data_IF_979320472055
#
_entry.id   IF_979320472055
#
_cell.length_a   1.000
_cell.length_b   1.000
_cell.length_c   1.000
_cell.angle_alpha   90.00
_cell.angle_beta   90.00
_cell.angle_gamma   90.00
#
_symmetry.space_group_name_H-M   'P 1'
#
loop_
_entity.id
_entity.type
_entity.pdbx_description
1 polymer ?
#
# COMPACT_ATOMS: atom_id res chain seq x y z
N UNK A 1 -51.68 -218.84 163.70
CA UNK A 1 -51.92 -219.69 164.81
C UNK A 1 -52.13 -221.16 163.55
N UNK A 2 -50.98 -221.94 163.01
CA UNK A 2 -51.63 -223.14 162.22
C UNK A 2 -51.31 -223.17 160.67
N UNK A 3 -51.09 -224.06 160.24
CA UNK A 3 -51.66 -224.34 158.63
C UNK A 3 -50.35 -223.81 157.49
N UNK A 4 -49.70 -223.18 157.74
CA UNK A 4 -48.66 -224.27 156.90
C UNK A 4 -47.55 -225.41 157.53
N UNK A 5 -47.69 -225.86 157.24
CA UNK A 5 -47.16 -226.71 157.47
C UNK A 5 -46.68 -227.56 156.00
N UNK A 6 -46.56 -227.36 154.88
CA UNK A 6 -46.30 -227.73 153.77
C UNK A 6 -45.88 -227.16 152.57
N UNK A 7 -46.18 -225.95 152.10
CA UNK A 7 -46.21 -225.58 150.73
C UNK A 7 -45.30 -223.82 150.54
N UNK A 8 -45.13 -223.87 149.75
CA UNK A 8 -44.71 -222.79 149.03
C UNK A 8 -44.14 -220.85 149.42
N UNK A 9 -43.46 -220.49 148.49
CA UNK A 9 -43.52 -218.53 148.62
C UNK A 9 -42.14 -217.95 148.03
N UNK A 10 -41.42 -218.58 147.19
CA UNK A 10 -40.28 -217.79 146.95
C UNK A 10 -40.29 -216.86 145.94
N UNK A 11 -41.62 -216.64 144.77
CA UNK A 11 -41.70 -215.90 143.90
C UNK A 11 -41.87 -214.20 144.22
N UNK A 12 -42.33 -214.13 145.77
CA UNK A 12 -43.05 -212.29 145.60
C UNK A 12 -42.12 -211.50 145.28
N UNK A 13 -40.54 -211.58 146.34
CA UNK A 13 -39.89 -210.43 145.88
C UNK A 13 -39.39 -209.96 144.27
N UNK A 14 -39.65 -210.85 143.23
CA UNK A 14 -39.46 -210.88 142.14
C UNK A 14 -40.66 -210.33 141.14
N UNK A 15 -41.97 -210.76 141.88
CA UNK A 15 -43.25 -210.12 141.29
C UNK A 15 -43.37 -208.59 141.18
N UNK A 16 -42.85 -207.78 141.99
CA UNK A 16 -43.15 -206.80 142.19
C UNK A 16 -42.04 -205.78 141.16
N UNK A 17 -40.79 -206.07 141.12
CA UNK A 17 -39.98 -205.80 140.65
C UNK A 17 -40.35 -206.04 138.63
N UNK A 18 -40.92 -206.36 138.33
CA UNK A 18 -41.44 -207.01 136.88
C UNK A 18 -42.60 -206.33 137.06
N UNK A 19 -43.65 -205.93 137.58
CA UNK A 19 -44.46 -205.30 137.49
C UNK A 19 -44.63 -203.46 137.63
N UNK A 20 -43.44 -203.03 137.96
CA UNK A 20 -42.70 -201.99 138.03
C UNK A 20 -41.91 -201.68 136.88
N UNK A 21 -41.31 -202.66 135.95
CA UNK A 21 -40.70 -202.81 134.74
C UNK A 21 -41.62 -202.62 133.94
N UNK A 22 -43.05 -203.55 134.04
CA UNK A 22 -44.19 -203.54 133.05
C UNK A 22 -44.71 -201.77 132.95
N UNK A 23 -44.71 -201.23 133.92
CA UNK A 23 -45.50 -200.04 133.58
C UNK A 23 -44.58 -198.65 133.14
N UNK A 24 -43.37 -199.04 133.76
CA UNK A 24 -41.91 -198.37 132.29
C UNK A 24 -42.40 -198.64 130.97
N UNK A 25 -42.24 -199.64 130.95
CA UNK A 25 -42.18 -200.13 129.09
C UNK A 25 -43.79 -199.99 128.95
N UNK A 26 -44.85 -199.66 129.23
CA UNK A 26 -45.86 -199.08 128.65
C UNK A 26 -46.13 -197.63 129.05
N UNK A 27 -45.52 -196.71 129.71
CA UNK A 27 -45.27 -195.27 129.31
C UNK A 27 -44.72 -194.88 128.33
N UNK A 28 -44.05 -195.89 127.77
CA UNK A 28 -42.77 -195.05 126.63
C UNK A 28 -43.43 -195.65 125.46
N UNK A 29 -44.13 -196.50 125.40
CA UNK A 29 -44.98 -196.90 124.22
C UNK A 29 -46.04 -195.66 123.95
N UNK A 30 -46.89 -195.25 124.34
CA UNK A 30 -47.74 -194.37 124.58
C UNK A 30 -47.22 -193.06 124.36
N UNK A 31 -46.05 -192.79 124.62
CA UNK A 31 -45.04 -191.69 124.35
C UNK A 31 -44.67 -191.75 122.10
N UNK A 32 -43.87 -192.77 122.25
CA UNK A 32 -44.04 -193.16 120.67
C UNK A 32 -44.76 -193.14 119.74
N UNK A 33 -46.07 -193.51 119.80
CA UNK A 33 -47.41 -193.69 119.26
C UNK A 33 -48.01 -191.90 119.24
N UNK A 34 -47.86 -191.21 120.15
CA UNK A 34 -48.04 -189.59 119.79
C UNK A 34 -47.29 -189.14 119.29
N UNK A 35 -45.33 -189.22 119.37
CA UNK A 35 -44.91 -188.96 118.38
C UNK A 35 -44.86 -188.96 116.62
N UNK A 36 -45.51 -190.47 116.21
CA UNK A 36 -45.96 -190.28 115.32
C UNK A 36 -47.17 -189.90 114.83
N UNK A 37 -48.12 -189.59 114.98
CA UNK A 37 -49.25 -189.16 114.46
C UNK A 37 -48.86 -187.09 114.23
N UNK A 38 -47.90 -186.79 114.64
CA UNK A 38 -47.95 -185.31 114.32
C UNK A 38 -47.06 -184.88 113.14
N UNK A 39 -45.93 -185.73 112.57
CA UNK A 39 -45.63 -185.50 111.53
C UNK A 39 -45.92 -185.67 110.32
N UNK A 40 -46.85 -185.74 110.07
CA UNK A 40 -47.54 -185.89 108.47
C UNK A 40 -48.35 -184.65 107.87
N UNK A 41 -48.88 -183.93 108.64
CA UNK A 41 -49.68 -182.57 108.27
C UNK A 41 -49.05 -181.34 107.87
N UNK A 42 -48.03 -181.57 108.56
CA UNK A 42 -47.87 -180.03 108.16
C UNK A 42 -46.78 -179.65 106.95
N UNK A 43 -46.41 -180.79 106.50
CA UNK A 43 -45.39 -180.31 105.02
C UNK A 43 -46.33 -180.17 103.97
N UNK A 44 -47.59 -180.83 103.61
CA UNK A 44 -48.69 -180.69 102.62
C UNK A 44 -48.73 -179.25 102.60
N UNK A 45 -49.02 -178.42 103.64
CA UNK A 45 -49.65 -177.03 103.74
C UNK A 45 -48.37 -175.94 103.18
N UNK A 46 -47.14 -176.08 103.47
CA UNK A 46 -45.98 -175.90 103.02
C UNK A 46 -45.55 -175.38 101.67
N UNK A 47 -45.72 -177.03 100.53
CA UNK A 47 -45.69 -176.99 99.42
C UNK A 47 -47.04 -176.45 98.59
N UNK A 48 -47.92 -176.00 99.27
CA UNK A 48 -49.24 -175.24 98.57
C UNK A 48 -49.20 -174.08 98.71
N UNK A 49 -48.65 -173.55 99.53
CA UNK A 49 -47.85 -172.05 99.60
C UNK A 49 -47.05 -171.65 99.24
N UNK A 50 -46.11 -172.48 98.55
CA UNK A 50 -44.94 -172.23 97.50
C UNK A 50 -45.29 -172.01 96.14
N UNK A 51 -46.26 -173.11 95.80
CA UNK A 51 -46.60 -173.17 94.59
C UNK A 51 -48.12 -171.83 94.19
N UNK A 52 -47.75 -171.28 95.46
CA UNK A 52 -49.11 -169.90 95.17
C UNK A 52 -47.98 -168.62 94.91
N UNK A 53 -47.04 -168.63 95.24
CA UNK A 53 -46.21 -167.51 95.55
C UNK A 53 -44.84 -167.80 94.25
N UNK A 54 -44.59 -168.86 93.93
CA UNK A 54 -44.17 -169.42 92.27
C UNK A 54 -44.82 -168.61 90.85
N UNK A 55 -46.40 -168.84 91.18
CA UNK A 55 -47.54 -168.11 90.40
C UNK A 55 -47.50 -166.64 90.34
N UNK A 56 -47.78 -166.07 91.59
CA UNK A 56 -48.02 -164.60 91.80
C UNK A 56 -46.71 -164.30 91.41
N UNK A 57 -45.34 -164.47 91.52
CA UNK A 57 -44.17 -163.92 90.64
C UNK A 57 -43.99 -163.87 89.77
N UNK A 58 -44.54 -164.94 88.87
CA UNK A 58 -44.75 -165.10 87.42
C UNK A 58 -45.33 -163.88 86.60
N UNK A 59 -46.80 -163.89 87.61
CA UNK A 59 -47.51 -162.85 86.80
C UNK A 59 -47.13 -161.33 86.78
N UNK A 60 -46.47 -161.28 88.50
CA UNK A 60 -46.09 -159.70 88.25
C UNK A 60 -44.65 -159.54 87.23
N UNK A 61 -44.04 -160.34 86.94
CA UNK A 61 -42.89 -160.48 85.85
C UNK A 61 -43.32 -159.95 84.87
N UNK A 62 -45.17 -160.86 84.26
CA UNK A 62 -45.24 -160.42 83.42
C UNK A 62 -46.43 -159.18 83.02
N UNK A 63 -46.72 -158.57 83.92
CA UNK A 63 -47.23 -157.53 84.06
C UNK A 63 -46.56 -156.17 84.04
N UNK A 64 -44.81 -156.09 84.60
CA UNK A 64 -43.94 -155.65 84.72
C UNK A 64 -43.69 -155.26 83.32
N UNK A 65 -42.98 -156.29 82.32
CA UNK A 65 -42.53 -156.10 81.57
C UNK A 65 -43.56 -155.49 80.09
N UNK A 66 -45.11 -156.02 80.31
CA UNK A 66 -45.95 -155.03 79.59
C UNK A 66 -46.07 -153.49 79.93
N UNK A 67 -45.99 -153.33 81.11
CA UNK A 67 -45.60 -151.85 81.71
C UNK A 67 -44.18 -151.63 80.95
N UNK A 68 -43.07 -151.64 81.03
CA UNK A 68 -41.69 -151.32 80.44
C UNK A 68 -42.24 -151.19 78.80
N UNK A 69 -42.52 -152.40 78.33
CA UNK A 69 -42.80 -152.56 76.61
C UNK A 69 -43.56 -151.26 76.37
N UNK A 70 -44.83 -150.27 76.80
CA UNK A 70 -45.65 -149.47 77.06
C UNK A 70 -44.94 -148.33 76.90
N UNK A 71 -44.11 -148.48 78.14
CA UNK A 71 -43.28 -146.60 77.94
C UNK A 71 -41.95 -146.62 77.19
N UNK A 72 -41.15 -148.18 76.70
CA UNK A 72 -40.71 -147.95 75.34
C UNK A 72 -41.47 -147.41 74.26
N UNK A 73 -42.88 -147.85 73.60
CA UNK A 73 -43.01 -147.21 72.99
C UNK A 73 -43.72 -145.95 73.12
N UNK A 74 -43.97 -145.56 73.89
CA UNK A 74 -44.36 -144.02 74.70
C UNK A 74 -42.81 -142.96 74.38
N UNK A 75 -41.60 -143.61 74.51
CA UNK A 75 -40.55 -142.83 74.39
C UNK A 75 -40.45 -142.79 73.10
N UNK A 76 -40.36 -143.64 72.33
CA UNK A 76 -40.13 -143.85 70.78
C UNK A 76 -40.95 -142.81 69.98
N UNK A 77 -42.23 -143.03 70.58
CA UNK A 77 -43.57 -141.52 69.92
C UNK A 77 -42.88 -140.35 70.66
N UNK A 78 -42.88 -140.11 71.46
CA UNK A 78 -42.44 -138.88 72.12
C UNK A 78 -40.95 -138.55 71.70
N UNK A 79 -40.11 -139.19 71.24
CA UNK A 79 -38.38 -138.86 70.53
C UNK A 79 -38.57 -138.45 68.94
N UNK A 80 -39.85 -139.35 68.69
CA UNK A 80 -39.80 -138.84 66.84
C UNK A 80 -41.07 -137.61 66.65
N UNK A 81 -41.41 -137.24 67.92
CA UNK A 81 -42.57 -135.66 67.58
C UNK A 81 -41.14 -134.85 67.76
N UNK A 82 -40.39 -134.85 68.93
CA UNK A 82 -39.45 -134.28 69.59
C UNK A 82 -38.67 -133.89 67.91
N UNK A 83 -38.27 -134.69 67.55
CA UNK A 83 -37.03 -134.46 66.02
C UNK A 83 -38.14 -133.63 64.97
N UNK A 84 -39.31 -134.10 64.84
CA UNK A 84 -40.02 -133.09 64.06
C UNK A 84 -40.64 -131.97 64.09
N UNK A 85 -40.05 -131.81 65.38
CA UNK A 85 -40.98 -130.44 66.32
C UNK A 85 -39.44 -129.47 66.16
N UNK A 86 -38.07 -130.16 66.22
CA UNK A 86 -37.27 -129.72 65.96
C UNK A 86 -36.06 -129.05 64.79
N UNK A 87 -36.95 -129.91 63.74
CA UNK A 87 -36.58 -129.93 62.01
C UNK A 87 -37.82 -128.51 61.95
N UNK A 88 -38.60 -128.32 62.14
CA UNK A 88 -39.91 -127.23 61.92
C UNK A 88 -38.90 -125.82 62.35
N UNK A 89 -38.23 -126.08 63.45
CA UNK A 89 -37.73 -124.89 64.24
C UNK A 89 -37.07 -124.47 63.54
N UNK A 90 -36.13 -125.31 63.13
CA UNK A 90 -35.14 -124.68 62.33
C UNK A 90 -35.77 -123.98 60.91
N UNK A 91 -36.64 -124.63 60.21
CA UNK A 91 -37.30 -124.06 58.99
C UNK A 91 -38.04 -122.33 59.07
N UNK A 92 -38.42 -122.29 60.44
CA UNK A 92 -38.57 -121.01 60.93
C UNK A 92 -37.81 -119.79 61.54
N UNK A 93 -36.29 -120.60 62.01
CA UNK A 93 -35.76 -119.60 61.69
C UNK A 93 -34.63 -119.06 61.15
N UNK A 94 -34.45 -120.28 60.27
CA UNK A 94 -34.40 -119.67 58.77
C UNK A 94 -35.10 -118.72 58.18
N UNK A 95 -36.95 -118.78 58.10
CA UNK A 95 -37.41 -117.92 57.76
C UNK A 95 -37.63 -116.15 58.50
N UNK A 96 -37.28 -116.27 59.64
CA UNK A 96 -37.04 -115.13 60.49
C UNK A 96 -35.80 -114.30 60.27
N UNK A 97 -34.60 -115.07 59.84
CA UNK A 97 -33.44 -114.74 59.56
C UNK A 97 -33.48 -113.50 58.18
N UNK A 98 -34.55 -114.31 57.37
CA UNK A 98 -34.53 -113.52 55.78
C UNK A 98 -35.58 -112.57 55.88
N UNK A 99 -36.40 -112.35 57.22
CA UNK A 99 -37.46 -111.27 56.86
C UNK A 99 -36.83 -110.40 57.78
N UNK A 100 -35.47 -110.81 58.80
CA UNK A 100 -34.77 -109.71 59.37
C UNK A 100 -34.08 -108.83 58.36
N UNK A 101 -33.24 -109.79 57.34
CA UNK A 101 -32.64 -108.43 56.81
C UNK A 101 -32.80 -108.01 55.28
N UNK A 102 -34.52 -108.31 55.07
CA UNK A 102 -35.56 -107.45 54.29
C UNK A 102 -35.92 -106.57 55.26
N UNK A 103 -35.95 -106.54 56.16
CA UNK A 103 -36.48 -105.04 57.10
C UNK A 103 -35.58 -104.28 57.54
N UNK A 104 -34.10 -104.83 57.52
CA UNK A 104 -33.08 -103.88 57.69
C UNK A 104 -33.03 -103.06 56.57
N UNK A 105 -32.72 -103.77 55.13
CA UNK A 105 -32.56 -103.26 53.65
C UNK A 105 -34.00 -101.97 53.68
N UNK A 106 -35.02 -102.20 53.84
CA UNK A 106 -35.84 -101.62 53.69
C UNK A 106 -35.73 -100.03 54.66
N UNK A 107 -35.21 -100.09 56.07
CA UNK A 107 -35.37 -99.38 56.91
C UNK A 107 -34.33 -98.39 56.59
N UNK A 108 -32.93 -98.80 55.81
CA UNK A 108 -32.01 -98.34 55.37
C UNK A 108 -32.79 -97.33 54.61
N UNK A 109 -33.22 -97.91 53.22
CA UNK A 109 -33.87 -96.66 52.16
C UNK A 109 -34.92 -95.90 52.56
N UNK A 110 -35.50 -96.43 53.95
CA UNK A 110 -36.24 -94.89 54.06
C UNK A 110 -35.58 -93.52 54.79
N UNK A 111 -34.43 -94.10 55.52
CA UNK A 111 -33.22 -93.46 56.02
C UNK A 111 -32.42 -92.48 55.48
N UNK A 112 -32.11 -92.90 54.27
CA UNK A 112 -31.74 -92.43 53.18
C UNK A 112 -32.30 -90.91 52.38
N UNK A 113 -33.63 -91.59 51.97
CA UNK A 113 -34.53 -90.79 51.25
C UNK A 113 -35.36 -89.94 52.41
N UNK A 114 -34.65 -89.75 53.81
CA UNK A 114 -35.98 -88.95 54.66
C UNK A 114 -34.04 -87.66 54.94
N UNK A 115 -33.00 -87.92 54.82
CA UNK A 115 -32.28 -87.35 54.93
C UNK A 115 -32.13 -86.52 53.43
N UNK A 116 -32.32 -86.98 52.38
CA UNK A 116 -32.75 -86.45 50.91
C UNK A 116 -33.64 -84.93 50.82
N UNK A 117 -34.67 -85.21 51.18
CA UNK A 117 -35.95 -84.51 51.48
C UNK A 117 -35.73 -83.58 53.10
N UNK A 118 -35.00 -83.50 53.36
CA UNK A 118 -34.53 -82.76 54.62
C UNK A 118 -33.95 -81.51 54.06
N UNK A 119 -32.65 -81.76 53.32
CA UNK A 119 -31.44 -81.20 52.82
C UNK A 119 -32.39 -80.36 51.28
N UNK A 120 -33.38 -80.96 50.86
CA UNK A 120 -34.31 -80.12 49.55
C UNK A 120 -35.33 -78.77 50.78
N UNK A 121 -35.83 -79.27 51.63
CA UNK A 121 -36.70 -78.11 52.14
C UNK A 121 -35.61 -76.97 52.81
N UNK A 122 -34.38 -77.14 53.47
CA UNK A 122 -33.60 -76.55 53.80
C UNK A 122 -33.10 -75.53 52.36
N UNK A 123 -33.02 -76.07 51.57
CA UNK A 123 -32.15 -75.27 50.12
C UNK A 123 -33.14 -74.70 50.05
N UNK A 124 -34.92 -75.07 50.02
CA UNK A 124 -36.24 -74.26 49.62
C UNK A 124 -36.63 -72.95 50.17
N UNK A 125 -36.33 -73.10 51.70
CA UNK A 125 -36.64 -71.79 53.01
C UNK A 125 -35.71 -70.82 52.56
N UNK A 126 -33.89 -71.09 52.12
CA UNK A 126 -33.25 -70.31 51.87
C UNK A 126 -33.31 -69.38 50.85
N UNK A 127 -34.16 -70.11 49.84
CA UNK A 127 -34.43 -69.80 48.21
C UNK A 127 -35.26 -68.23 48.93
N UNK A 128 -36.92 -69.06 49.38
CA UNK A 128 -37.85 -68.08 49.51
C UNK A 128 -37.56 -66.90 50.77
N UNK A 129 -36.36 -66.99 51.30
CA UNK A 129 -35.87 -65.75 52.46
C UNK A 129 -35.38 -64.61 51.40
N UNK A 130 -34.16 -65.27 50.51
CA UNK A 130 -33.66 -64.05 50.02
C UNK A 130 -34.69 -63.23 48.44
N UNK A 131 -35.79 -64.26 48.23
CA UNK A 131 -36.67 -63.53 47.40
C UNK A 131 -37.60 -62.39 48.57
N UNK A 132 -38.44 -62.60 49.49
CA UNK A 132 -38.67 -61.82 50.75
C UNK A 132 -38.07 -60.66 50.69
N UNK A 133 -36.63 -60.95 50.77
CA UNK A 133 -35.62 -59.68 51.38
C UNK A 133 -35.77 -59.11 50.19
N UNK A 134 -35.85 -59.10 48.85
CA UNK A 134 -35.67 -58.37 47.84
C UNK A 134 -36.61 -57.77 47.65
N UNK A 135 -37.77 -58.31 47.74
CA UNK A 135 -39.43 -57.72 47.62
C UNK A 135 -39.68 -56.68 48.47
N UNK A 136 -39.24 -56.77 49.86
CA UNK A 136 -39.04 -55.67 51.30
C UNK A 136 -38.23 -54.71 50.81
N UNK A 137 -37.05 -54.70 50.20
CA UNK A 137 -36.11 -53.61 50.25
C UNK A 137 -36.51 -52.92 49.33
N UNK A 138 -36.89 -53.19 48.37
CA UNK A 138 -37.19 -52.65 47.07
C UNK A 138 -39.26 -52.39 46.52
N UNK A 139 -40.13 -51.90 47.19
CA UNK A 139 -41.34 -52.17 46.92
C UNK A 139 -42.06 -51.43 45.76
N UNK A 140 -40.92 -50.49 45.35
CA UNK A 140 -41.22 -49.70 43.83
C UNK A 140 -40.33 -49.80 42.63
N UNK A 141 -39.93 -51.28 42.56
CA UNK A 141 -38.42 -51.60 41.86
C UNK A 141 -39.06 -51.20 40.31
N UNK A 142 -40.69 -51.17 39.78
CA UNK A 142 -40.69 -51.10 38.52
C UNK A 142 -40.35 -49.47 38.38
N UNK A 143 -40.96 -48.50 40.05
CA UNK A 143 -40.30 -46.47 39.37
C UNK A 143 -39.11 -46.60 39.32
N UNK A 144 -38.03 -47.28 40.00
CA UNK A 144 -36.97 -47.16 40.10
C UNK A 144 -36.25 -47.47 38.74
N UNK A 145 -36.80 -48.27 38.18
CA UNK A 145 -36.59 -48.24 36.47
C UNK A 145 -36.59 -47.91 35.75
N UNK A 146 -38.16 -46.91 35.75
CA UNK A 146 -38.59 -46.03 34.74
C UNK A 146 -37.58 -44.81 34.87
N UNK A 147 -37.52 -44.86 36.51
CA UNK A 147 -36.47 -43.32 36.70
C UNK A 147 -35.41 -43.52 35.79
N UNK A 148 -34.57 -44.67 36.13
CA UNK A 148 -32.92 -45.61 35.54
C UNK A 148 -33.13 -44.83 33.71
N UNK A 149 -34.56 -45.67 33.28
CA UNK A 149 -34.75 -44.90 31.76
C UNK A 149 -34.70 -43.38 31.40
N UNK A 150 -34.99 -43.09 32.51
CA UNK A 150 -35.46 -41.78 32.31
C UNK A 150 -34.05 -40.67 32.02
N UNK A 151 -32.79 -41.14 33.43
CA UNK A 151 -32.07 -40.54 33.38
C UNK A 151 -30.91 -41.09 32.31
N UNK A 152 -31.24 -42.23 31.59
CA UNK A 152 -30.49 -42.84 30.97
C UNK A 152 -30.80 -42.11 29.61
N UNK A 153 -31.40 -41.45 29.17
CA UNK A 153 -32.16 -40.43 28.06
C UNK A 153 -31.71 -39.22 27.52
N UNK A 154 -31.85 -38.92 28.64
CA UNK A 154 -31.27 -37.16 29.33
C UNK A 154 -29.71 -37.74 29.32
N UNK A 155 -29.22 -38.63 30.27
CA UNK A 155 -27.50 -38.72 29.42
C UNK A 155 -27.06 -39.42 28.53
N UNK A 156 -28.00 -39.66 27.15
CA UNK A 156 -27.28 -39.38 26.07
C UNK A 156 -27.81 -38.40 25.29
N UNK A 157 -28.95 -37.45 25.48
CA UNK A 157 -29.14 -36.12 24.81
C UNK A 157 -28.06 -35.49 25.18
N UNK A 158 -27.42 -34.96 26.13
CA UNK A 158 -26.70 -34.84 26.80
C UNK A 158 -25.36 -34.81 26.46
N UNK A 159 -25.22 -35.80 26.23
CA UNK A 159 -23.54 -36.67 25.50
C UNK A 159 -23.66 -35.85 23.87
N UNK A 160 -25.10 -36.00 23.13
CA UNK A 160 -24.76 -35.49 22.02
C UNK A 160 -24.51 -33.82 21.40
N UNK A 161 -25.58 -33.34 22.92
CA UNK A 161 -24.70 -31.82 23.02
C UNK A 161 -23.57 -31.61 23.17
N UNK A 162 -22.88 -32.01 24.23
CA UNK A 162 -21.17 -32.03 24.38
C UNK A 162 -20.64 -32.28 22.85
N UNK A 163 -21.03 -33.33 22.42
CA UNK A 163 -20.17 -33.86 21.19
C UNK A 163 -20.03 -32.19 20.19
N UNK A 164 -21.43 -32.16 20.13
CA UNK A 164 -21.94 -30.69 18.97
C UNK A 164 -21.31 -29.60 19.59
N UNK A 165 -20.96 -29.52 20.86
CA UNK A 165 -20.00 -28.47 21.30
C UNK A 165 -18.76 -28.66 20.99
N UNK A 166 -18.25 -29.57 21.68
CA UNK A 166 -16.95 -29.80 21.63
C UNK A 166 -16.46 -29.45 20.04
N UNK A 167 -16.77 -30.28 18.88
CA UNK A 167 -16.94 -29.78 17.62
C UNK A 167 -16.97 -28.47 16.93
N UNK A 168 -17.62 -27.72 17.27
CA UNK A 168 -18.07 -26.29 17.31
C UNK A 168 -16.76 -25.46 17.83
N UNK A 169 -16.15 -25.61 19.38
CA UNK A 169 -15.32 -25.37 19.67
C UNK A 169 -14.22 -25.51 19.41
N UNK A 170 -13.91 -26.80 18.67
CA UNK A 170 -12.73 -26.82 17.91
C UNK A 170 -12.78 -26.33 16.39
N UNK A 171 -13.82 -26.38 15.64
CA UNK A 171 -13.81 -25.45 14.10
C UNK A 171 -13.47 -23.91 15.26
N UNK A 172 -13.79 -23.57 15.78
CA UNK A 172 -13.86 -21.93 16.43
C UNK A 172 -12.21 -21.91 16.92
N UNK A 173 -11.44 -22.31 17.22
CA UNK A 173 -9.70 -22.59 17.59
C UNK A 173 -8.85 -22.92 16.29
N UNK A 174 -9.98 -23.70 15.59
CA UNK A 174 -8.76 -23.87 13.82
C UNK A 174 -9.06 -22.15 13.58
N UNK A 175 -10.35 -21.57 12.88
CA UNK A 175 -10.63 -20.21 12.86
C UNK A 175 -9.69 -19.14 13.73
N UNK A 176 -9.94 -18.87 14.43
CA UNK A 176 -8.93 -18.26 16.03
C UNK A 176 -7.20 -18.52 15.34
N UNK A 177 -6.48 -20.11 15.40
CA UNK A 177 -5.24 -19.83 14.88
C UNK A 177 -5.19 -19.55 13.77
N UNK A 178 -6.06 -20.26 12.53
CA UNK A 178 -5.67 -19.47 11.06
C UNK A 178 -5.53 -17.97 11.76
N UNK A 179 -6.42 -17.01 11.71
CA UNK A 179 -6.49 -15.35 12.23
C UNK A 179 -5.55 -14.80 12.77
N UNK A 180 -4.62 -15.77 13.90
CA UNK A 180 -3.51 -15.09 14.43
C UNK A 180 -2.30 -15.30 13.37
N UNK A 181 -2.07 -16.16 12.68
CA UNK A 181 -0.97 -16.76 12.09
C UNK A 181 -0.83 -15.80 11.08
N UNK A 182 -2.60 -15.48 9.98
CA UNK A 182 -2.30 -14.23 9.08
C UNK A 182 -2.06 -13.21 9.27
N UNK A 183 -2.29 -12.83 10.46
CA UNK A 183 -2.36 -11.35 11.25
C UNK A 183 -1.10 -11.02 11.88
N UNK A 184 -0.34 -12.17 12.63
CA UNK A 184 1.29 -12.24 13.34
C UNK A 184 2.64 -12.86 12.60
N UNK A 185 1.53 -13.54 11.48
CA UNK A 185 2.71 -15.02 10.53
C UNK A 185 3.32 -15.75 11.52
N UNK A 186 4.18 -16.66 10.99
CA UNK A 186 4.36 -17.70 11.55
C UNK A 186 5.57 -18.43 11.05
N UNK A 187 6.38 -19.07 11.94
CA UNK A 187 7.67 -19.49 11.44
C UNK A 187 7.05 -21.08 11.04
N UNK A 188 7.87 -21.70 9.82
CA UNK A 188 8.18 -22.86 9.26
C UNK A 188 9.35 -23.42 9.76
N UNK A 189 9.33 -24.57 9.48
CA UNK A 189 10.63 -25.44 9.75
C UNK A 189 10.61 -26.51 8.73
N UNK A 190 11.73 -25.93 7.27
CA UNK A 190 12.14 -26.80 6.59
C UNK A 190 12.82 -27.74 7.15
N UNK A 191 13.05 -29.17 6.23
CA UNK A 191 13.76 -30.25 6.90
C UNK A 191 15.02 -30.16 7.12
N UNK A 192 16.02 -28.97 6.31
CA UNK A 192 17.45 -28.03 6.18
C UNK A 192 17.21 -27.44 8.30
N UNK A 193 16.68 -27.22 8.68
CA UNK A 193 16.77 -26.69 10.33
C UNK A 193 16.81 -25.04 9.86
N UNK A 194 16.31 -24.48 8.99
CA UNK A 194 16.24 -23.22 8.48
C UNK A 194 15.08 -23.00 9.05
N UNK A 195 14.67 -21.69 10.20
CA UNK A 195 13.08 -21.04 10.65
C UNK A 195 13.09 -20.08 9.17
N UNK A 196 12.42 -20.20 8.44
CA UNK A 196 11.24 -19.46 7.45
C UNK A 196 10.26 -18.75 8.31
N UNK A 197 10.46 -17.20 8.30
CA UNK A 197 9.37 -16.83 8.89
C UNK A 197 8.04 -16.54 7.69
N UNK A 198 6.97 -16.67 7.68
CA UNK A 198 6.24 -16.16 6.87
C UNK A 198 5.64 -14.66 7.62
N UNK A 199 5.86 -13.52 7.01
CA UNK A 199 5.18 -12.50 7.51
C UNK A 199 3.86 -12.58 7.49
N UNK A 200 3.52 -12.20 8.27
CA UNK A 200 1.61 -11.58 8.28
C UNK A 200 1.73 -10.22 8.23
N UNK A 201 0.39 -10.02 8.11
CA UNK A 201 -0.49 -8.87 7.85
C UNK A 201 0.18 -7.45 8.52
N UNK A 202 0.36 -7.73 9.88
CA UNK A 202 1.00 -6.62 10.73
C UNK A 202 2.49 -6.29 10.02
N UNK A 203 2.89 -6.93 10.21
CA UNK A 203 4.80 -7.00 9.17
C UNK A 203 4.53 -6.20 7.48
N UNK A 204 3.89 -6.85 6.92
CA UNK A 204 3.10 -6.33 5.30
C UNK A 204 2.90 -4.49 5.37
N UNK A 205 2.00 -4.48 6.89
CA UNK A 205 1.53 -3.01 6.82
C UNK A 205 2.85 -2.19 8.00
N UNK A 206 3.68 -2.83 8.57
CA UNK A 206 4.86 -1.72 8.84
C UNK A 206 5.94 -1.58 7.86
N UNK A 207 6.08 -2.92 7.12
CA UNK A 207 7.28 -2.82 5.78
C UNK A 207 6.48 -1.65 4.92
N UNK A 208 5.40 -1.84 4.83
CA UNK A 208 4.66 -0.51 3.47
C UNK A 208 4.69 0.89 4.39
N UNK A 209 4.65 1.30 5.51
CA UNK A 209 4.69 2.45 6.06
C UNK A 209 6.55 2.70 6.17
N UNK A 210 6.93 1.71 6.13
CA UNK A 210 8.20 2.19 6.25
C UNK A 210 8.97 2.51 4.79
N UNK A 211 8.29 2.08 3.38
CA UNK A 211 8.80 2.43 2.38
C UNK A 211 7.98 3.46 1.89
N UNK A 212 6.84 3.90 2.26
CA UNK A 212 6.09 5.38 2.03
C UNK A 212 6.93 6.12 2.60
N UNK A 213 7.27 5.98 4.15
CA UNK A 213 8.21 7.20 4.78
C UNK A 213 9.19 7.40 4.27
N UNK A 214 10.37 6.21 3.42
CA UNK A 214 11.41 6.58 2.64
C UNK A 214 11.29 6.83 1.32
N UNK A 215 10.04 6.62 0.78
CA UNK A 215 9.30 7.90 -0.17
C UNK A 215 9.35 9.01 -0.39
N UNK A 216 8.90 9.40 0.95
CA UNK A 216 8.24 11.10 1.42
C UNK A 216 9.41 11.61 1.49
N UNK A 217 10.59 10.77 2.20
CA UNK A 217 12.03 11.50 2.64
C UNK A 217 12.70 11.66 1.38
N UNK A 218 13.15 10.78 0.51
CA UNK A 218 13.31 10.92 -0.71
C UNK A 218 12.76 12.03 -1.50
N UNK A 219 11.85 12.14 -1.76
CA UNK A 219 10.84 12.91 -2.54
C UNK A 219 10.96 14.70 -1.89
N UNK A 220 10.87 14.51 -0.84
CA UNK A 220 11.03 15.72 -0.27
C UNK A 220 12.78 16.60 -0.37
N UNK A 221 14.02 15.50 -0.47
CA UNK A 221 15.49 15.70 -1.00
C UNK A 221 15.02 15.99 -2.56
N UNK A 222 14.51 15.38 -3.09
CA UNK A 222 14.22 15.30 -4.65
C UNK A 222 14.20 16.56 -4.97
N UNK A 223 12.77 17.16 -4.47
CA UNK A 223 12.12 18.53 -4.29
C UNK A 223 13.21 19.85 -3.75
N UNK A 224 14.27 19.42 -2.89
CA UNK A 224 15.42 20.40 -2.28
C UNK A 224 16.18 21.03 -3.46
N UNK A 225 16.83 19.52 -3.81
CA UNK A 225 17.52 19.79 -4.73
C UNK A 225 17.10 20.31 -6.23
N UNK A 226 15.98 19.94 -6.75
CA UNK A 226 15.07 20.65 -8.03
C UNK A 226 15.03 22.08 -7.62
N UNK A 227 14.84 22.63 -6.88
CA UNK A 227 14.56 23.95 -6.24
C UNK A 227 15.77 24.80 -5.75
N UNK A 228 16.82 24.06 -5.40
CA UNK A 228 18.40 24.28 -5.91
C UNK A 228 18.96 24.76 -7.30
N UNK A 229 18.78 23.38 -7.64
CA UNK A 229 18.96 23.65 -9.37
C UNK A 229 18.29 24.54 -10.18
N UNK A 230 17.06 24.86 -9.64
CA UNK A 230 15.81 25.59 -10.23
C UNK A 230 16.33 26.88 -10.20
N UNK A 231 16.70 27.52 -8.95
CA UNK A 231 17.18 29.01 -8.59
C UNK A 231 18.87 29.03 -9.25
N UNK A 232 19.36 28.08 -9.07
CA UNK A 232 20.65 28.75 -9.90
C UNK A 232 21.02 28.77 -11.43
N UNK A 233 19.53 28.15 -11.97
CA UNK A 233 19.16 28.45 -13.48
C UNK A 233 19.21 29.27 -13.54
N UNK A 234 17.84 30.03 -12.69
CA UNK A 234 17.46 31.23 -12.99
C UNK A 234 18.56 32.60 -12.56
N UNK A 235 19.33 32.41 -11.69
CA UNK A 235 20.27 33.24 -11.55
C UNK A 235 21.12 33.60 -12.86
N UNK A 236 22.09 32.05 -13.11
CA UNK A 236 22.87 32.37 -14.25
C UNK A 236 21.90 32.93 -15.72
N UNK A 237 20.99 32.70 -15.83
CA UNK A 237 19.96 32.92 -16.69
C UNK A 237 19.82 34.79 -16.36
N UNK A 238 19.39 35.18 -15.14
CA UNK A 238 19.44 36.63 -15.17
C UNK A 238 20.75 37.05 -15.53
N UNK A 239 22.10 37.01 -14.68
CA UNK A 239 23.20 37.44 -15.01
C UNK A 239 23.98 37.57 -16.67
N UNK A 240 23.53 36.39 -17.52
CA UNK A 240 23.70 36.46 -18.84
C UNK A 240 22.96 37.34 -19.58
N UNK A 241 21.80 37.95 -18.90
CA UNK A 241 20.83 38.70 -19.88
C UNK A 241 21.29 40.00 -19.45
N UNK A 242 21.59 40.44 -17.95
CA UNK A 242 22.12 41.59 -17.69
C UNK A 242 23.42 41.81 -18.78
N UNK A 243 24.51 41.03 -18.85
CA UNK A 243 25.89 41.50 -19.27
C UNK A 243 25.23 41.41 -20.99
N UNK A 244 24.31 40.68 -21.72
CA UNK A 244 24.07 41.08 -23.28
C UNK A 244 23.08 42.78 -23.29
N UNK A 245 22.52 42.85 -22.54
CA UNK A 245 21.51 44.23 -22.48
C UNK A 245 23.28 45.30 -21.94
N UNK A 246 23.88 45.17 -21.23
CA UNK A 246 24.88 46.19 -21.37
C UNK A 246 25.83 45.86 -22.27
N UNK A 247 26.50 45.04 -22.69
CA UNK A 247 27.08 44.79 -23.86
C UNK A 247 26.15 45.61 -25.03
N UNK A 248 24.74 45.24 -25.04
CA UNK A 248 23.95 46.10 -26.44
C UNK A 248 24.25 47.70 -25.66
N UNK A 249 24.18 48.04 -24.72
CA UNK A 249 24.00 49.59 -24.58
C UNK A 249 25.42 50.15 -25.30
N UNK A 250 26.79 49.35 -24.92
CA UNK A 250 28.04 50.14 -24.62
C UNK A 250 27.76 50.24 -26.47
N UNK A 251 27.65 49.12 -27.02
CA UNK A 251 27.63 49.32 -28.63
C UNK A 251 27.12 50.36 -29.23
N UNK A 252 25.51 50.77 -28.36
CA UNK A 252 24.73 51.89 -29.08
C UNK A 252 25.64 53.37 -28.56
N UNK A 253 26.09 53.43 -27.07
CA UNK A 253 26.78 54.58 -27.08
C UNK A 253 28.08 54.60 -27.87
N UNK A 254 28.68 54.27 -28.39
CA UNK A 254 29.91 54.36 -29.16
C UNK A 254 29.74 54.37 -30.79
N UNK A 255 28.55 53.67 -30.71
CA UNK A 255 28.02 54.20 -32.86
C UNK A 255 27.30 55.21 -32.29
N UNK A 256 26.35 55.81 -31.78
CA UNK A 256 26.03 56.85 -32.04
C UNK A 256 26.59 58.43 -32.52
N UNK A 257 27.79 58.58 -31.66
CA UNK A 257 28.40 59.72 -31.95
C UNK A 257 29.32 60.00 -33.71
N UNK A 258 29.43 58.61 -34.20
CA UNK A 258 30.53 58.19 -35.36
C UNK A 258 29.02 58.40 -36.35
N UNK A 259 27.86 58.13 -36.26
CA UNK A 259 26.23 57.85 -36.92
C UNK A 259 26.47 59.17 -37.23
N UNK A 260 26.15 60.26 -36.20
CA UNK A 260 25.79 61.63 -35.99
C UNK A 260 26.65 62.34 -37.21
N UNK A 261 27.99 62.02 -37.08
CA UNK A 261 28.99 62.94 -38.06
C UNK A 261 28.96 62.49 -39.70
N UNK A 262 28.82 61.07 -39.48
CA UNK A 262 28.62 60.43 -40.82
C UNK A 262 27.42 61.49 -41.98
N UNK A 263 26.33 61.56 -40.83
CA UNK A 263 24.62 62.27 -41.50
C UNK A 263 25.49 63.79 -42.02
N UNK A 264 25.83 64.28 -40.56
CA UNK A 264 25.97 65.78 -40.98
C UNK A 264 26.76 65.91 -41.76
N UNK A 265 28.37 65.47 -41.96
CA UNK A 265 29.23 65.29 -42.85
C UNK A 265 28.59 65.21 -44.48
N UNK A 266 27.78 64.08 -44.79
CA UNK A 266 26.97 63.78 -46.07
C UNK A 266 26.30 64.88 -46.22
N UNK A 267 25.00 65.77 -45.53
CA UNK A 267 24.52 66.84 -45.49
C UNK A 267 25.48 67.76 -46.11
N UNK A 268 26.44 68.48 -45.30
CA UNK A 268 27.46 69.23 -45.81
C UNK A 268 27.66 69.15 -47.27
N UNK A 269 28.00 68.11 -47.41
CA UNK A 269 28.92 67.91 -49.42
C UNK A 269 27.86 67.42 -49.94
N UNK A 270 26.55 67.37 -49.68
CA UNK A 270 25.31 67.10 -50.51
C UNK A 270 25.41 68.75 -51.04
N UNK A 271 25.21 69.44 -50.06
CA UNK A 271 24.92 70.97 -49.81
C UNK A 271 25.95 71.72 -50.50
N UNK A 272 27.60 71.57 -50.70
CA UNK A 272 28.53 72.25 -51.24
C UNK A 272 28.16 71.76 -52.97
N UNK A 273 27.90 70.58 -53.16
CA UNK A 273 28.04 69.78 -54.62
C UNK A 273 26.63 70.88 -55.39
N UNK A 274 25.47 70.96 -54.49
CA UNK A 274 24.31 71.35 -55.57
C UNK A 274 24.56 73.40 -55.52
N UNK A 275 25.43 74.09 -54.56
CA UNK A 275 26.02 75.16 -54.50
C UNK A 275 26.76 75.49 -55.88
N UNK A 276 28.19 74.52 -55.88
CA UNK A 276 28.81 74.56 -56.93
C UNK A 276 27.89 74.24 -57.75
N UNK A 277 27.18 73.67 -58.39
CA UNK A 277 26.70 73.49 -59.40
C UNK A 277 25.60 74.42 -59.80
N UNK A 278 25.43 75.46 -58.66
CA UNK A 278 24.20 76.70 -59.06
C UNK A 278 25.12 77.82 -59.24
N UNK A 279 26.56 77.75 -58.55
CA UNK A 279 27.76 78.94 -58.56
C UNK A 279 28.12 78.70 -60.49
N UNK A 280 27.98 77.29 -61.16
CA UNK A 280 28.32 77.14 -62.17
C UNK A 280 27.43 77.80 -63.38
N UNK A 281 26.40 77.31 -63.05
CA UNK A 281 25.31 78.36 -63.83
C UNK A 281 25.07 79.22 -63.64
N UNK A 282 25.48 80.32 -62.46
CA UNK A 282 25.28 81.47 -62.82
C UNK A 282 26.19 82.05 -63.53
N UNK A 283 27.88 81.65 -63.47
CA UNK A 283 29.30 81.92 -63.60
C UNK A 283 28.55 81.83 -65.04
N UNK A 284 28.31 80.92 -65.86
CA UNK A 284 27.94 80.07 -67.51
C UNK A 284 26.93 81.23 -67.48
N UNK A 285 25.49 81.58 -66.94
CA UNK A 285 24.54 82.76 -67.76
C UNK A 285 25.45 84.22 -67.34
N UNK A 286 26.44 84.73 -66.84
CA UNK A 286 27.26 85.77 -66.97
C UNK A 286 27.78 85.72 -68.28
N UNK A 287 28.71 84.93 -68.57
CA UNK A 287 29.46 84.88 -69.61
C UNK A 287 28.34 84.70 -70.68
N UNK A 288 26.97 84.07 -70.78
CA UNK A 288 26.32 84.02 -71.80
C UNK A 288 25.98 85.48 -72.29
N UNK A 289 25.43 86.23 -70.90
CA UNK A 289 24.83 87.59 -70.62
C UNK A 289 25.70 89.02 -71.37
N UNK A 290 27.36 88.46 -70.97
CA UNK A 290 28.48 89.65 -71.91
C UNK A 290 28.61 88.96 -73.70
N UNK A 291 28.64 88.09 -73.82
CA UNK A 291 28.92 87.41 -75.40
C UNK A 291 27.51 88.00 -76.33
N UNK A 292 26.04 88.33 -75.60
CA UNK A 292 24.76 88.66 -76.26
C UNK A 292 25.15 89.98 -76.10
N UNK A 293 25.84 90.45 -75.00
CA UNK A 293 26.38 92.01 -74.84
C UNK A 293 26.96 92.49 -76.04
N UNK A 294 28.29 91.61 -76.15
CA UNK A 294 29.18 91.75 -77.59
C UNK A 294 28.31 91.54 -78.99
N UNK A 295 27.29 90.85 -79.27
CA UNK A 295 26.43 90.61 -80.31
C UNK A 295 25.75 91.84 -80.50
N UNK A 296 24.91 92.60 -79.41
CA UNK A 296 24.20 94.14 -79.97
C UNK A 296 24.92 94.75 -79.86
N UNK A 297 26.24 95.17 -79.64
CA UNK A 297 27.17 96.02 -79.54
C UNK A 297 27.46 95.82 -81.24
N UNK A 298 27.73 94.98 -82.01
CA UNK A 298 27.60 94.76 -83.17
C UNK A 298 27.00 95.19 -84.43
N UNK A 299 25.63 95.26 -83.61
CA UNK A 299 24.35 95.46 -84.59
C UNK A 299 24.51 96.90 -85.49
N UNK A 300 24.79 97.76 -84.80
CA UNK A 300 25.04 98.87 -85.44
C UNK A 300 26.18 98.78 -86.33
N UNK A 301 27.10 98.52 -86.81
CA UNK A 301 28.14 98.40 -87.24
C UNK A 301 27.68 97.34 -88.35
N UNK A 302 26.90 95.93 -88.39
CA UNK A 302 26.21 95.34 -89.36
C UNK A 302 25.18 95.78 -89.86
N UNK A 303 24.39 96.79 -89.15
CA UNK A 303 23.49 97.83 -90.61
C UNK A 303 23.94 98.88 -91.06
N UNK A 304 25.33 99.18 -90.98
CA UNK A 304 25.87 100.13 -91.46
C UNK A 304 26.71 100.00 -92.82
N UNK A 305 27.17 98.27 -92.77
CA UNK A 305 27.92 97.57 -93.17
C UNK A 305 27.10 97.27 -95.00
N UNK A 306 25.61 97.35 -94.28
CA UNK A 306 24.76 96.65 -94.99
C UNK A 306 24.42 97.73 -95.69
N UNK A 307 24.41 99.30 -95.12
CA UNK A 307 23.55 100.08 -96.05
C UNK A 307 24.28 100.83 -96.43
N UNK A 308 26.15 100.92 -96.20
CA UNK A 308 27.23 101.35 -97.57
C UNK A 308 26.80 100.13 -98.42
N UNK A 309 26.78 98.78 -98.57
CA UNK A 309 26.50 98.04 -99.61
C UNK A 309 25.58 98.70 -100.46
N UNK A 310 23.90 99.01 -100.04
CA UNK A 310 22.94 99.47 -100.61
C UNK A 310 23.36 101.17 -101.07
N UNK A 311 24.58 102.06 -101.18
CA UNK A 311 24.90 102.93 -101.76
C UNK A 311 24.77 104.38 -101.12
N UNK A 312 24.57 104.50 -100.10
CA UNK A 312 24.49 105.62 -99.41
C UNK A 312 25.82 106.07 -99.07
N UNK A 313 25.62 107.22 -99.01
CA UNK A 313 27.11 108.08 -98.63
C UNK A 313 27.92 108.05 -97.15
N UNK A 314 29.16 107.78 -97.24
CA UNK A 314 29.72 107.40 -95.61
C UNK A 314 29.36 108.66 -94.97
N UNK A 315 29.02 109.94 -95.38
CA UNK A 315 29.33 111.20 -94.42
C UNK A 315 27.92 110.75 -93.55
N UNK A 316 26.88 110.66 -94.65
CA UNK A 316 25.41 110.28 -94.22
C UNK A 316 25.30 109.43 -92.88
N UNK A 317 26.12 107.74 -92.92
CA UNK A 317 26.05 106.78 -92.04
C UNK A 317 26.46 107.64 -90.59
N UNK A 318 27.91 108.04 -90.95
CA UNK A 318 28.79 108.95 -89.54
C UNK A 318 27.60 109.38 -88.85
N UNK A 319 26.89 109.86 -89.20
CA UNK A 319 26.10 111.02 -88.94
C UNK A 319 24.29 110.30 -88.55
N UNK A 320 24.15 109.15 -88.76
CA UNK A 320 23.44 108.50 -88.53
C UNK A 320 23.60 107.34 -87.74
N UNK A 321 24.94 107.27 -87.10
CA UNK A 321 25.71 106.05 -86.32
C UNK A 321 24.99 106.47 -84.68
N UNK A 322 25.23 107.47 -84.25
CA UNK A 322 24.51 107.96 -82.89
C UNK A 322 23.29 107.75 -82.70
N UNK A 323 22.42 107.82 -83.73
CA UNK A 323 20.88 107.63 -83.36
C UNK A 323 20.15 105.90 -83.38
N UNK A 324 21.23 105.13 -84.50
CA UNK A 324 21.13 104.02 -84.59
C UNK A 324 21.58 103.30 -82.31
N UNK A 325 22.78 104.18 -81.91
CA UNK A 325 23.07 103.26 -81.22
C UNK A 325 22.36 103.70 -79.71
N UNK A 326 21.68 105.01 -79.77
CA UNK A 326 20.07 105.65 -78.45
C UNK A 326 19.43 104.22 -78.71
N UNK A 327 18.82 104.34 -80.22
CA UNK A 327 18.16 103.25 -80.69
C UNK A 327 17.95 101.71 -80.11
N UNK A 328 19.11 100.95 -79.69
CA UNK A 328 19.47 100.24 -78.80
C UNK A 328 19.74 99.96 -78.15
N UNK A 329 19.98 101.53 -77.13
CA UNK A 329 20.51 101.32 -75.84
C UNK A 329 19.24 100.91 -74.86
N UNK A 330 18.12 100.69 -75.13
CA UNK A 330 17.14 99.48 -74.42
C UNK A 330 17.10 98.26 -74.34
N UNK A 331 18.13 98.13 -75.20
CA UNK A 331 18.21 96.49 -75.34
C UNK A 331 19.34 95.85 -74.54
N UNK A 332 20.05 96.44 -73.71
CA UNK A 332 21.37 96.37 -72.88
C UNK A 332 20.91 96.68 -71.67
N UNK A 333 19.52 96.91 -71.19
CA UNK A 333 19.44 97.14 -69.72
C UNK A 333 18.56 95.62 -69.37
N UNK A 334 17.91 94.60 -70.11
CA UNK A 334 17.87 93.30 -69.69
C UNK A 334 18.78 92.40 -69.56
N UNK A 335 20.24 92.76 -70.71
CA UNK A 335 21.22 91.99 -70.41
C UNK A 335 22.44 92.36 -68.94
N UNK A 336 22.57 93.76 -68.89
CA UNK A 336 23.02 94.11 -67.65
C UNK A 336 22.08 93.57 -66.80
N UNK A 337 21.16 93.46 -66.54
CA UNK A 337 20.65 93.18 -65.54
C UNK A 337 20.84 91.27 -65.06
N UNK A 338 20.51 91.09 -66.12
CA UNK A 338 20.93 89.30 -66.28
C UNK A 338 22.54 88.67 -65.74
N UNK A 339 23.41 89.85 -66.75
CA UNK A 339 25.09 89.99 -65.91
C UNK A 339 24.90 90.01 -64.39
N UNK A 340 24.50 91.22 -63.98
CA UNK A 340 24.82 92.13 -62.23
C UNK A 340 24.19 90.62 -61.55
N UNK A 341 23.26 90.44 -61.85
CA UNK A 341 22.32 89.14 -61.02
C UNK A 341 23.28 87.87 -60.69
N UNK A 342 23.33 87.61 -61.90
CA UNK A 342 23.92 85.99 -62.43
C UNK A 342 25.51 86.25 -61.25
N UNK A 343 26.64 87.53 -61.59
CA UNK A 343 27.52 87.91 -60.87
C UNK A 343 27.27 88.13 -59.48
N UNK A 344 26.35 88.56 -58.71
CA UNK A 344 26.17 88.68 -57.16
C UNK A 344 26.26 87.15 -57.01
N UNK A 345 25.14 86.50 -57.47
CA UNK A 345 24.54 84.88 -57.00
C UNK A 345 26.03 84.16 -57.69
N UNK A 346 26.48 84.14 -57.95
CA UNK A 346 28.10 83.37 -58.27
C UNK A 346 28.35 83.55 -57.08
N UNK A 347 28.67 85.28 -56.74
CA UNK A 347 30.03 85.44 -55.39
C UNK A 347 29.04 85.01 -54.16
N UNK A 348 27.75 84.92 -54.35
CA UNK A 348 27.39 84.41 -53.00
C UNK A 348 27.04 82.89 -52.94
N UNK A 349 27.25 81.91 -53.83
CA UNK A 349 27.23 80.96 -53.74
C UNK A 349 28.75 80.40 -53.66
N UNK A 350 29.74 80.96 -53.28
CA UNK A 350 31.35 80.72 -53.58
C UNK A 350 31.88 81.01 -52.00
N UNK A 351 30.71 82.00 -51.41
CA UNK A 351 30.67 82.25 -49.93
C UNK A 351 29.93 80.80 -49.03
N UNK A 352 28.88 80.48 -49.59
CA UNK A 352 28.51 79.37 -49.36
C UNK A 352 29.24 77.95 -49.20
N UNK A 353 29.43 77.70 -50.68
CA UNK A 353 30.91 76.54 -50.24
C UNK A 353 31.97 77.09 -49.66
N UNK A 354 32.59 77.82 -49.43
CA UNK A 354 33.64 78.04 -48.82
C UNK A 354 32.70 77.64 -46.99
N UNK A 355 31.67 78.14 -46.43
CA UNK A 355 31.07 77.84 -45.51
C UNK A 355 30.96 76.25 -44.99
N UNK A 356 29.98 75.74 -46.37
CA UNK A 356 29.50 74.46 -46.50
C UNK A 356 30.91 73.49 -46.12
N UNK A 357 32.22 73.82 -46.92
CA UNK A 357 33.12 73.39 -46.97
C UNK A 357 33.67 72.82 -45.66
N UNK A 358 33.80 74.15 -44.95
CA UNK A 358 34.50 74.32 -43.21
C UNK A 358 33.46 73.27 -42.60
N UNK A 359 31.79 73.35 -42.51
CA UNK A 359 31.63 72.66 -42.23
C UNK A 359 31.75 70.94 -42.01
N UNK A 360 31.33 70.62 -43.44
CA UNK A 360 32.02 69.52 -44.25
C UNK A 360 33.48 68.79 -43.34
N UNK A 361 34.34 69.65 -43.46
CA UNK A 361 35.86 69.18 -43.06
C UNK A 361 35.56 69.37 -41.70
N UNK A 362 35.11 70.30 -40.89
CA UNK A 362 35.13 70.03 -39.18
C UNK A 362 34.40 68.94 -38.93
N UNK A 363 32.76 67.87 -39.57
CA UNK A 363 32.25 67.11 -39.00
C UNK A 363 33.34 65.87 -39.56
N UNK A 364 33.90 65.84 -40.47
CA UNK A 364 34.64 64.62 -40.64
C UNK A 364 35.87 64.79 -39.92
N UNK A 365 36.51 66.03 -39.37
CA UNK A 365 37.69 66.12 -38.53
C UNK A 365 37.00 65.92 -36.25
N UNK A 366 35.51 66.00 -36.28
CA UNK A 366 34.98 65.43 -35.57
C UNK A 366 35.25 63.29 -35.01
N UNK A 367 34.81 62.99 -36.20
CA UNK A 367 34.57 61.35 -36.18
C UNK A 367 36.17 60.92 -35.93
N UNK A 368 36.95 62.06 -37.05
CA UNK A 368 38.62 61.42 -36.20
C UNK A 368 39.29 61.56 -34.95
N UNK A 369 38.63 62.98 -34.49
CA UNK A 369 38.96 63.24 -33.15
C UNK A 369 37.71 62.21 -32.56
N UNK A 370 36.88 61.79 -32.25
CA UNK A 370 35.90 60.68 -31.71
C UNK A 370 36.28 59.68 -31.46
N UNK A 371 36.60 59.36 -32.82
CA UNK A 371 37.52 57.99 -32.79
C UNK A 371 39.23 57.71 -31.60
N UNK A 372 39.86 58.78 -32.49
CA UNK A 372 41.05 59.15 -31.81
C UNK A 372 41.06 58.85 -29.78
N UNK A 373 39.48 59.65 -29.33
CA UNK A 373 39.09 59.88 -27.93
C UNK A 373 38.68 58.96 -27.47
N UNK A 374 37.99 57.49 -28.30
CA UNK A 374 37.36 56.51 -27.56
C UNK A 374 38.61 55.70 -27.60
N UNK A 375 39.40 55.61 -28.17
CA UNK A 375 41.06 54.96 -28.17
C UNK A 375 41.79 55.43 -26.92
N UNK A 376 41.35 55.69 -25.95
CA UNK A 376 42.11 56.80 -25.02
C UNK A 376 42.00 55.87 -23.76
N UNK A 377 42.93 55.03 -23.31
CA UNK A 377 42.46 53.37 -22.41
C UNK A 377 42.47 54.68 -20.94
N UNK A 378 42.08 55.63 -20.46
CA UNK A 378 41.97 56.50 -19.96
C UNK A 378 40.50 57.07 -19.74
N UNK A 379 39.36 56.81 -19.11
CA UNK A 379 37.70 57.18 -18.82
C UNK A 379 37.70 57.92 -18.56
N UNK A 380 38.33 58.55 -17.71
CA UNK A 380 37.69 60.08 -16.76
C UNK A 380 38.37 61.02 -18.19
N UNK A 381 39.16 61.27 -18.53
CA UNK A 381 39.85 61.91 -19.32
C UNK A 381 39.50 61.92 -21.09
N UNK A 382 39.15 60.54 -21.74
CA UNK A 382 38.36 59.78 -22.78
C UNK A 382 36.93 60.84 -22.61
N UNK A 383 35.92 60.78 -21.61
CA UNK A 383 35.26 61.64 -20.96
C UNK A 383 34.76 63.08 -21.29
N UNK A 384 36.06 63.93 -20.47
CA UNK A 384 35.73 64.68 -20.63
C UNK A 384 35.75 65.41 -22.09
N UNK A 385 37.15 64.94 -22.24
CA UNK A 385 37.46 65.36 -23.37
C UNK A 385 36.31 64.86 -25.31
N UNK A 386 35.33 64.07 -24.84
CA UNK A 386 34.32 63.81 -25.83
C UNK A 386 32.87 65.03 -25.17
N UNK A 387 32.90 65.52 -24.25
CA UNK A 387 31.79 66.74 -23.82
C UNK A 387 32.15 67.95 -24.43
N UNK A 388 33.84 67.83 -24.13
CA UNK A 388 34.41 69.12 -24.81
C UNK A 388 34.20 69.17 -26.30
N UNK A 389 34.13 68.22 -26.96
CA UNK A 389 33.82 68.03 -28.79
C UNK A 389 32.66 67.83 -28.78
N UNK A 390 31.40 67.65 -28.45
CA UNK A 390 30.38 67.55 -28.57
C UNK A 390 29.90 68.98 -28.44
N UNK A 391 30.60 69.88 -27.33
CA UNK A 391 30.05 71.48 -27.23
C UNK A 391 30.53 72.19 -28.45
N UNK A 392 31.98 71.80 -28.64
CA UNK A 392 32.43 72.44 -30.04
C UNK A 392 31.83 72.42 -31.47
N UNK A 393 31.42 70.94 -31.62
CA UNK A 393 30.78 70.77 -33.08
C UNK A 393 29.19 71.15 -32.79
N UNK A 394 28.75 71.05 -31.68
CA UNK A 394 27.48 72.39 -31.24
C UNK A 394 27.04 73.45 -31.74
N UNK A 395 28.34 74.40 -31.31
CA UNK A 395 28.56 76.12 -31.01
C UNK A 395 29.03 75.93 -32.62
N UNK A 396 29.57 75.47 -33.23
CA UNK A 396 29.79 75.74 -34.68
C UNK A 396 28.81 75.06 -36.40
N UNK A 397 27.89 74.39 -35.55
CA UNK A 397 26.89 73.66 -36.00
C UNK A 397 25.50 75.04 -35.69
N UNK A 398 25.13 75.51 -34.40
CA UNK A 398 24.45 76.05 -34.71
C UNK A 398 24.20 77.83 -34.94
N UNK A 399 25.67 77.84 -35.88
CA UNK A 399 25.72 79.17 -36.55
C UNK A 399 25.02 79.01 -37.93
N UNK A 400 23.71 79.81 -38.36
CA UNK A 400 22.98 79.60 -39.76
C UNK A 400 23.88 80.16 -40.91
N UNK A 401 24.01 79.19 -41.76
CA UNK A 401 25.00 80.48 -43.00
C UNK A 401 24.03 81.18 -43.55
N UNK A 402 22.69 80.95 -43.26
CA UNK A 402 22.30 82.70 -44.04
C UNK A 402 22.94 84.06 -43.14
N UNK A 403 23.56 83.93 -42.16
CA UNK A 403 24.22 85.26 -41.92
C UNK A 403 24.87 85.58 -42.61
N UNK A 404 25.68 84.90 -43.32
CA UNK A 404 26.66 85.39 -44.89
C UNK A 404 25.80 86.03 -45.51
N UNK A 405 24.60 86.04 -45.82
CA UNK A 405 23.83 86.77 -46.76
C UNK A 405 23.66 88.04 -46.51
N UNK A 406 25.14 89.30 -46.84
CA UNK A 406 25.02 90.37 -46.29
C UNK A 406 23.74 91.04 -47.35
N UNK A 407 22.83 91.74 -46.49
CA UNK A 407 21.51 92.50 -47.63
C UNK A 407 20.54 91.86 -47.60
N UNK A 408 20.44 90.85 -46.78
CA UNK A 408 19.29 89.45 -47.22
C UNK A 408 17.51 90.19 -47.15
N UNK A 409 17.77 91.40 -46.55
CA UNK A 409 16.59 92.40 -46.79
C UNK A 409 16.49 93.93 -47.81
N UNK A 410 17.20 93.13 -48.79
CA UNK A 410 17.20 94.53 -49.57
C UNK A 410 17.26 94.10 -50.68
N UNK A 411 16.26 94.43 -51.77
CA UNK A 411 15.81 94.09 -52.93
C UNK A 411 16.96 93.70 -53.72
N UNK A 412 17.33 92.82 -54.65
CA UNK A 412 18.06 92.28 -55.74
C UNK A 412 17.74 93.20 -57.15
N UNK A 413 17.53 94.79 -56.98
CA UNK A 413 17.18 95.56 -58.34
C UNK A 413 18.86 96.24 -59.01
N UNK A 414 19.50 95.67 -59.65
CA UNK A 414 20.44 96.28 -60.34
C UNK A 414 20.19 97.90 -60.45
N UNK A 415 19.58 98.22 -60.79
CA UNK A 415 19.48 99.66 -60.63
C UNK A 415 19.42 100.61 -59.04
N UNK A 416 19.10 99.95 -58.29
CA UNK A 416 18.84 100.07 -56.60
C UNK A 416 20.15 100.17 -56.41
N UNK A 417 20.76 98.90 -56.66
CA UNK A 417 22.13 98.64 -55.75
C UNK A 417 23.37 99.69 -56.65
N UNK A 418 22.95 100.20 -57.64
CA UNK A 418 23.80 100.62 -58.46
C UNK A 418 23.86 101.98 -58.39
N UNK A 419 22.49 102.57 -57.81
CA UNK A 419 22.29 103.81 -57.53
C UNK A 419 22.98 104.24 -56.06
N UNK A 420 22.50 103.04 -54.48
CA UNK A 420 23.19 102.92 -53.32
C UNK A 420 25.18 102.73 -53.71
N UNK A 421 25.23 102.17 -54.45
CA UNK A 421 26.63 102.35 -55.21
C UNK A 421 27.09 103.70 -55.59
N UNK A 422 26.36 104.13 -56.68
CA UNK A 422 26.69 105.57 -57.00
C UNK A 422 26.81 106.92 -55.72
N UNK A 423 25.77 106.87 -55.13
CA UNK A 423 25.99 107.55 -53.73
C UNK A 423 26.85 107.37 -53.10
N UNK A 424 27.04 106.44 -52.84
CA UNK A 424 28.81 105.50 -52.13
C UNK A 424 29.90 106.36 -52.94
N UNK A 425 29.64 106.21 -54.10
CA UNK A 425 31.15 106.95 -54.96
C UNK A 425 30.93 108.75 -55.03
N UNK A 426 29.70 109.42 -54.98
CA UNK A 426 29.35 110.48 -55.00
C UNK A 426 30.04 111.44 -53.50
N UNK A 427 29.98 110.50 -52.24
CA UNK A 427 30.54 110.44 -51.19
C UNK A 427 31.98 110.09 -50.89
N UNK A 428 32.16 109.52 -51.93
CA UNK A 428 33.90 108.95 -51.89
C UNK A 428 34.64 109.99 -52.73
N UNK A 429 34.16 110.98 -53.31
CA UNK A 429 34.26 112.11 -54.29
C UNK A 429 34.85 113.46 -53.56
N UNK A 430 33.25 113.34 -52.75
CA UNK A 430 32.82 114.70 -51.68
C UNK A 430 33.97 113.91 -50.71
N UNK A 431 34.56 113.12 -49.95
CA UNK A 431 36.14 112.90 -49.77
C UNK A 431 37.24 113.11 -50.34
N UNK A 432 37.19 112.74 -51.77
CA UNK A 432 38.19 112.82 -52.72
C UNK A 432 38.79 114.94 -52.65
N UNK A 433 37.33 115.62 -52.60
CA UNK A 433 37.52 116.85 -52.49
C UNK A 433 38.50 118.19 -51.49
N UNK A 434 38.73 117.03 -50.41
CA UNK A 434 39.37 117.46 -49.03
C UNK A 434 40.84 117.06 -48.85
N UNK A 435 41.23 116.39 -50.38
CA UNK A 435 42.89 116.11 -50.64
C UNK A 435 43.65 117.30 -51.28
N UNK A 436 44.42 118.00 -50.96
CA UNK A 436 44.77 119.16 -51.50
C UNK A 436 45.64 118.79 -52.95
N UNK A 437 45.24 119.40 -53.59
CA UNK A 437 46.10 119.03 -55.10
C UNK A 437 44.62 118.92 -56.14
N UNK A 438 43.81 118.16 -55.91
CA UNK A 438 42.40 118.33 -56.66
C UNK A 438 41.10 119.42 -56.78
N UNK A 439 41.54 120.19 -55.99
CA UNK A 439 40.50 120.97 -55.82
C UNK A 439 39.88 121.38 -56.89
N UNK A 440 40.50 122.17 -58.07
CA UNK A 440 40.29 122.56 -58.99
C UNK A 440 39.58 121.15 -59.66
N UNK A 441 40.20 120.23 -59.80
CA UNK A 441 38.74 119.19 -60.93
C UNK A 441 37.95 119.06 -60.34
N UNK A 442 37.86 118.86 -58.77
CA UNK A 442 36.78 118.71 -58.20
C UNK A 442 35.48 119.56 -58.08
N UNK A 443 36.27 120.69 -57.90
CA UNK A 443 35.42 121.93 -58.19
C UNK A 443 34.52 122.07 -59.45
N UNK A 444 35.50 121.56 -60.29
CA UNK A 444 34.44 121.84 -61.62
C UNK A 444 33.71 120.67 -61.85
N UNK A 445 34.06 119.51 -61.53
CA UNK A 445 33.06 118.47 -61.35
C UNK A 445 31.36 118.85 -60.45
N UNK A 446 31.77 119.36 -59.78
CA UNK A 446 30.74 119.66 -58.73
C UNK A 446 29.96 120.54 -59.05
N UNK A 447 30.79 121.90 -59.56
CA UNK A 447 29.78 122.57 -60.56
C UNK A 447 29.14 121.97 -61.76
N UNK A 448 29.23 121.24 -62.38
CA UNK A 448 28.67 120.97 -63.65
C UNK A 448 27.94 119.76 -62.99
N UNK A 449 27.99 118.85 -62.12
CA UNK A 449 26.83 117.82 -61.15
C UNK A 449 26.20 119.06 -60.71
N UNK A 450 26.46 120.08 -59.86
CA UNK A 450 25.09 120.56 -59.82
C UNK A 450 24.27 121.75 -60.76
N UNK A 451 24.89 121.84 -61.63
CA UNK A 451 24.16 122.61 -62.84
C UNK A 451 23.55 121.38 -63.39
N UNK A 452 24.10 120.29 -63.58
CA UNK A 452 23.11 118.99 -64.15
C UNK A 452 21.78 118.59 -63.49
N UNK A 453 22.07 118.68 -62.24
CA UNK A 453 21.08 118.79 -61.45
C UNK A 453 19.86 119.48 -61.25
N UNK A 454 20.68 120.79 -61.38
CA UNK A 454 19.37 121.85 -60.91
C UNK A 454 18.73 122.24 -62.64
N UNK A 455 19.56 121.79 -63.70
CA UNK A 455 18.56 121.63 -65.00
C UNK A 455 17.75 120.42 -64.98
N UNK A 456 17.83 119.41 -64.39
CA UNK A 456 17.58 118.13 -64.66
C UNK A 456 15.93 118.48 -63.39
N UNK A 457 16.50 119.24 -62.19
CA UNK A 457 15.28 119.50 -61.44
C UNK A 457 14.25 120.54 -62.22
N UNK A 458 14.67 121.73 -62.69
CA UNK A 458 13.79 122.77 -63.44
C UNK A 458 13.43 121.92 -64.50
N UNK A 459 13.82 120.92 -65.50
CA UNK A 459 12.90 120.36 -66.20
C UNK A 459 11.92 119.04 -65.73
N UNK A 460 12.09 118.93 -64.52
CA UNK A 460 11.05 117.49 -64.16
C UNK A 460 10.06 118.45 -63.50
N UNK A 461 10.10 119.98 -62.54
CA UNK A 461 9.71 120.79 -62.14
C UNK A 461 8.57 121.74 -63.29
N UNK A 462 9.51 121.43 -64.41
CA UNK A 462 8.18 122.32 -65.36
C UNK A 462 7.51 120.83 -66.59
N UNK A 463 8.36 119.99 -66.46
CA UNK A 463 7.57 118.72 -66.61
C UNK A 463 5.45 118.56 -65.93
N UNK A 464 6.45 118.71 -64.22
CA UNK A 464 5.19 118.70 -63.35
C UNK A 464 4.12 119.61 -63.19
N UNK A 465 4.87 120.88 -63.80
CA UNK A 465 4.07 122.29 -63.96
C UNK A 465 2.66 121.72 -65.47
N UNK A 466 3.56 121.11 -66.02
CA UNK A 466 2.46 121.13 -67.02
C UNK A 466 1.67 120.63 -67.07
N UNK A 467 1.98 119.32 -66.49
CA UNK A 467 1.01 117.92 -66.20
C UNK A 467 -0.02 118.53 -65.16
N UNK A 468 0.78 120.03 -64.57
CA UNK A 468 -0.99 120.52 -63.34
C UNK A 468 -1.77 121.54 -64.44
N UNK A 469 -1.29 122.25 -65.33
CA UNK A 469 -1.90 123.00 -66.32
C UNK A 469 -2.90 122.21 -67.33
N UNK A 470 -2.13 121.16 -67.61
CA UNK A 470 -3.63 119.96 -68.31
C UNK A 470 -4.11 119.63 -67.37
N UNK A 471 -4.53 119.54 -66.18
CA UNK A 471 -5.62 119.69 -65.43
C UNK A 471 -6.57 120.13 -64.81
N UNK A 472 -6.03 121.17 -65.06
CA UNK A 472 -6.65 122.64 -64.84
C UNK A 472 -7.80 123.26 -66.02
N UNK A 473 -7.44 123.01 -67.01
CA UNK A 473 -8.20 123.36 -68.57
C UNK A 473 -9.28 122.54 -68.28
N UNK A 474 -8.98 121.32 -67.58
CA UNK A 474 -10.13 119.98 -68.14
C UNK A 474 -11.24 120.29 -67.01
N UNK A 475 -11.34 120.85 -66.44
CA UNK A 475 -12.38 121.53 -65.11
C UNK A 475 -12.78 122.52 -65.10
N UNK A 476 -12.28 123.35 -66.22
CA UNK A 476 -12.85 124.92 -66.44
C UNK A 476 -14.02 124.66 -67.70
N UNK A 477 -13.24 123.97 -68.87
CA UNK A 477 -14.52 123.00 -69.82
C UNK A 477 -15.61 122.57 -69.75
N UNK A 478 -15.76 121.75 -68.30
CA UNK A 478 -17.53 121.92 -67.96
C UNK A 478 -17.90 122.95 -66.91
N UNK A 479 -17.68 123.70 -67.14
CA UNK A 479 -18.89 124.68 -66.23
C UNK A 479 -19.03 125.89 -67.00
N UNK A 480 -19.00 126.30 -68.58
CA UNK A 480 -19.84 126.66 -69.34
C UNK A 480 -20.99 126.29 -70.12
#
# INVERSE_FOLDING_TARGET
MGFKEFFGGEDMSKLDYLEEERKKLWAKILEIEADLQKKTSDFEKEAKQSSRKASEYRNRCEDSKDAALKHLSSIEQAHNQTNNHLEALKEIELEVSAIKEKCQGKLKYTQDSYEEITSLEASIRKKIETLENIFENHPSLNEEIENLESIFAEGEELQNKINIIHKSSLTRKKEIDQLFHDIFGYTNKDEDGSETRVEGMKDELENSFEEIKTDITNFSDDISSFKESKEAEIVNFIENWTHKIEGINKKITDLLPNALTAGLSSAYSIKKEAEENEADKHNTNFHKSIFWLVIISLIPFAVNIVQLFQGKELEKLILEMPRLVLAILPLYIPLLWVAYTSNKKSNLSKRLIEEYTHKEVLSKTFEGLSRQINDIDDEDISSELRIKLIFNILNVSSENPGKLITDYNKADHPLIDALDKSVQLATAVDKLSNIPGFTKISKMLDVKSKQLLKEKAMKAEQGLASLNEENEDIEEEKTN
#
